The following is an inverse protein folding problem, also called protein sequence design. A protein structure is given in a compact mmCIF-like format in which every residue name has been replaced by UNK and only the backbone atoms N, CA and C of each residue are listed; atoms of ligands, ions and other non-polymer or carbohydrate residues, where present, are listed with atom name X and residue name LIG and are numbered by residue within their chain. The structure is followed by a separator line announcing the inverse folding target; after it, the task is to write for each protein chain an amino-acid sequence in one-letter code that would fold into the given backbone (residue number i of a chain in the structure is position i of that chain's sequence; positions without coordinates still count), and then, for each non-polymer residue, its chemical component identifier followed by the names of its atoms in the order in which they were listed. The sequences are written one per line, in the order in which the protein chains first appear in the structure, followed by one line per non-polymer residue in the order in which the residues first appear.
data_IF_691260599732
#
_entry.id   IF_691260599732
#
_cell.length_a   1.000
_cell.length_b   1.000
_cell.length_c   1.000
_cell.angle_alpha   90.00
_cell.angle_beta   90.00
_cell.angle_gamma   90.00
#
_symmetry.space_group_name_H-M   'P 1'
#
loop_
_entity.id
_entity.type
_entity.pdbx_description
1 polymer ?
#
# COMPACT_ATOMS: atom_id res chain seq x y z
N UNK A 1 8.89 -3.65 9.32
CA UNK A 1 8.94 -4.56 10.01
C UNK A 1 9.95 -5.75 9.72
N UNK A 2 10.92 -6.18 10.65
CA UNK A 2 10.97 -7.07 11.07
C UNK A 2 10.67 -8.55 11.19
N UNK A 3 10.74 -9.56 10.80
CA UNK A 3 10.13 -10.91 10.72
C UNK A 3 11.35 -11.54 11.00
N UNK A 4 11.37 -13.13 11.88
CA UNK A 4 12.27 -14.05 11.46
C UNK A 4 12.12 -15.21 10.45
N UNK A 5 12.65 -15.22 9.68
CA UNK A 5 13.05 -15.59 8.09
C UNK A 5 14.03 -17.07 8.50
N UNK A 6 13.30 -18.58 7.95
CA UNK A 6 14.08 -19.81 8.38
C UNK A 6 14.46 -20.17 6.51
N UNK A 7 15.48 -21.02 6.35
CA UNK A 7 16.64 -21.09 5.62
C UNK A 7 16.61 -22.50 5.36
N UNK A 8 16.73 -22.91 4.18
CA UNK A 8 17.49 -24.61 3.93
C UNK A 8 18.93 -24.23 3.99
N UNK A 9 19.42 -23.35 3.24
CA UNK A 9 20.50 -22.75 2.49
C UNK A 9 21.01 -21.63 3.28
N UNK A 10 21.66 -21.22 3.26
CA UNK A 10 22.27 -20.04 4.28
C UNK A 10 22.59 -18.35 3.84
N UNK A 11 21.38 -18.18 3.51
CA UNK A 11 20.69 -16.74 2.42
C UNK A 11 22.31 -15.68 2.79
N UNK A 12 21.92 -14.75 1.81
CA UNK A 12 23.07 -13.45 1.28
C UNK A 12 21.69 -12.21 2.21
N UNK A 13 22.98 -11.52 2.95
CA UNK A 13 22.28 -10.23 4.10
C UNK A 13 21.72 -9.25 2.84
N UNK A 14 22.00 -9.40 1.67
CA UNK A 14 21.01 -8.69 0.75
C UNK A 14 20.36 -9.58 -0.56
N UNK A 15 19.41 -9.42 -0.71
CA UNK A 15 18.25 -9.98 -1.92
C UNK A 15 17.89 -8.46 -2.66
N UNK A 16 18.27 -8.27 -3.86
CA UNK A 16 17.73 -7.41 -4.94
C UNK A 16 17.03 -7.73 -5.89
N UNK A 17 15.83 -7.56 -6.13
CA UNK A 17 14.92 -7.91 -6.89
C UNK A 17 14.74 -6.80 -7.77
N UNK A 18 15.22 -5.99 -9.08
CA UNK A 18 14.42 -5.02 -9.92
C UNK A 18 13.09 -5.37 -10.82
N UNK A 19 12.41 -4.62 -10.50
CA UNK A 19 11.18 -4.20 -10.88
C UNK A 19 11.12 -3.45 -12.45
N UNK A 20 11.67 -3.35 -13.53
CA UNK A 20 11.68 -2.64 -14.65
C UNK A 20 10.42 -1.61 -15.08
N UNK A 21 9.19 -2.94 -14.37
CA UNK A 21 8.11 -2.09 -14.80
C UNK A 21 7.51 -0.99 -13.77
N UNK A 22 8.13 -0.55 -13.44
CA UNK A 22 7.75 0.17 -12.07
C UNK A 22 8.76 1.15 -11.89
N UNK A 23 10.20 1.22 -12.23
CA UNK A 23 11.43 1.72 -11.98
C UNK A 23 12.13 1.88 -10.70
N UNK A 24 11.51 0.34 -9.57
CA UNK A 24 12.23 -0.17 -8.51
C UNK A 24 12.46 -1.20 -8.34
N UNK A 25 12.72 -1.61 -7.27
CA UNK A 25 12.84 -3.08 -6.45
C UNK A 25 13.00 -3.58 -4.96
N UNK A 26 12.28 -4.85 -5.00
CA UNK A 26 12.12 -5.56 -3.77
C UNK A 26 13.47 -5.69 -3.34
N UNK A 27 13.62 -5.28 -1.93
CA UNK A 27 14.89 -5.66 -1.23
C UNK A 27 14.52 -6.18 -0.17
N UNK A 28 15.02 -7.23 0.03
CA UNK A 28 14.79 -7.91 0.98
C UNK A 28 16.39 -7.67 2.47
N UNK A 29 16.56 -7.59 3.15
CA UNK A 29 17.58 -7.71 4.07
C UNK A 29 18.00 -8.28 5.27
N UNK A 30 18.63 -8.62 5.47
CA UNK A 30 18.71 -9.48 6.83
C UNK A 30 19.99 -9.43 7.33
N UNK A 31 19.87 -9.64 8.80
CA UNK A 31 20.58 -9.34 10.02
C UNK A 31 20.58 -10.74 10.80
N UNK A 32 21.72 -10.95 11.75
CA UNK A 32 21.58 -11.65 12.72
C UNK A 32 21.38 -13.53 11.78
N UNK A 33 21.93 -13.60 10.77
CA UNK A 33 21.70 -14.79 10.15
C UNK A 33 22.51 -15.87 11.25
N UNK A 34 21.92 -16.71 11.38
CA UNK A 34 22.60 -18.08 12.33
C UNK A 34 22.24 -19.31 12.00
N UNK A 35 23.48 -20.05 12.23
CA UNK A 35 22.71 -21.78 11.95
C UNK A 35 22.48 -22.54 13.19
N UNK A 36 20.86 -23.04 12.60
CA UNK A 36 20.42 -23.24 13.69
C UNK A 36 19.83 -25.11 13.61
N UNK A 37 19.98 -26.02 14.00
CA UNK A 37 19.71 -27.70 14.47
C UNK A 37 18.83 -28.18 14.92
N UNK A 38 17.94 -28.47 14.26
CA UNK A 38 16.89 -29.12 14.93
C UNK A 38 17.21 -30.30 15.78
N UNK A 39 17.03 -29.97 16.96
CA UNK A 39 17.37 -31.26 17.97
C UNK A 39 16.80 -32.47 17.47
N UNK A 40 15.71 -32.98 16.93
CA UNK A 40 14.85 -34.22 16.76
C UNK A 40 15.17 -34.82 15.44
N UNK A 41 16.07 -34.00 14.77
CA UNK A 41 15.59 -34.43 13.14
C UNK A 41 17.45 -34.12 12.90
N UNK A 42 18.17 -33.13 13.09
CA UNK A 42 19.92 -33.10 13.31
C UNK A 42 19.59 -32.36 11.95
N UNK A 43 18.47 -31.99 11.32
CA UNK A 43 18.76 -31.30 9.74
C UNK A 43 19.11 -29.38 10.30
N UNK A 44 19.96 -29.42 9.20
CA UNK A 44 20.51 -27.49 9.93
C UNK A 44 19.70 -26.64 9.08
N UNK A 45 19.57 -25.91 9.26
CA UNK A 45 18.60 -24.59 9.41
C UNK A 45 19.55 -23.20 9.13
N UNK A 46 18.71 -21.90 8.74
CA UNK A 46 19.37 -20.79 9.17
C UNK A 46 18.11 -19.94 9.72
N UNK A 47 18.17 -19.30 10.24
CA UNK A 47 17.14 -18.04 10.81
C UNK A 47 18.05 -16.64 10.58
N UNK A 48 17.53 -15.79 10.14
CA UNK A 48 17.86 -14.92 10.30
C UNK A 48 16.47 -13.43 10.45
N UNK A 49 16.94 -12.35 10.92
CA UNK A 49 16.33 -11.37 10.88
C UNK A 49 15.85 -10.96 9.39
N UNK A 50 14.90 -10.62 9.19
CA UNK A 50 14.70 -10.21 7.52
C UNK A 50 13.84 -8.96 7.58
N UNK A 51 14.40 -7.71 7.21
CA UNK A 51 13.67 -6.59 6.47
C UNK A 51 13.26 -6.60 5.22
N UNK A 52 12.23 -6.09 4.83
CA UNK A 52 11.56 -5.76 3.51
C UNK A 52 11.34 -4.48 3.47
N UNK A 53 11.55 -3.85 2.21
CA UNK A 53 11.27 -2.58 1.58
C UNK A 53 11.27 -2.81 0.04
N UNK A 54 10.33 -1.33 -0.64
CA UNK A 54 10.60 -1.02 -1.73
C UNK A 54 11.35 -0.14 -2.14
N UNK A 55 12.58 0.04 -3.14
CA UNK A 55 12.83 1.51 -3.03
C UNK A 55 13.69 1.56 -4.69
N UNK A 56 13.67 3.12 -4.96
CA UNK A 56 14.23 3.03 -6.00
C UNK A 56 15.97 3.22 -6.26
N UNK A 57 16.53 3.20 -4.84
CA UNK A 57 17.82 2.90 -4.97
C UNK A 57 18.60 1.76 -5.75
N UNK A 58 19.58 2.11 -6.21
CA UNK A 58 20.48 0.79 -6.45
C UNK A 58 21.13 0.15 -5.90
N UNK A 59 21.58 -1.43 -6.07
CA UNK A 59 21.85 -2.33 -5.31
C UNK A 59 23.07 -1.80 -4.50
N UNK A 60 24.07 -1.06 -5.05
CA UNK A 60 25.47 -0.59 -4.90
C UNK A 60 25.13 0.65 -3.71
N UNK A 61 24.37 1.62 -3.96
CA UNK A 61 24.09 2.30 -2.66
C UNK A 61 23.89 1.49 -1.59
N UNK A 62 22.47 0.61 -1.96
CA UNK A 62 22.75 -0.17 -0.53
C UNK A 62 23.18 -0.65 0.36
N UNK A 63 24.29 -1.11 -0.75
CA UNK A 63 25.42 -2.39 -0.27
C UNK A 63 26.48 -1.32 0.52
N UNK A 64 26.63 -0.11 0.00
CA UNK A 64 27.32 1.13 0.62
C UNK A 64 26.62 1.28 1.63
N UNK A 65 25.28 1.41 2.31
CA UNK A 65 25.19 1.96 3.68
C UNK A 65 24.04 0.83 4.05
N UNK A 66 24.83 -0.44 4.33
CA UNK A 66 23.38 -1.59 4.70
C UNK A 66 22.86 -1.47 5.97
N UNK A 67 23.36 -0.49 7.12
CA UNK A 67 22.73 -0.58 8.03
C UNK A 67 21.96 0.61 8.28
N UNK A 68 21.66 1.44 7.41
CA UNK A 68 21.42 2.39 7.08
C UNK A 68 19.85 2.01 6.76
N UNK A 69 19.78 1.71 5.78
CA UNK A 69 19.19 0.79 4.48
C UNK A 69 18.65 -0.14 5.32
N UNK A 70 18.77 -0.99 6.38
CA UNK A 70 18.29 -1.98 7.28
C UNK A 70 17.26 -1.48 8.09
N UNK A 71 17.58 -0.15 8.72
CA UNK A 71 16.66 0.59 9.54
C UNK A 71 15.55 1.33 8.56
N UNK A 72 15.59 1.85 7.93
CA UNK A 72 14.49 1.80 6.75
C UNK A 72 13.67 0.79 7.00
N UNK A 73 14.53 0.02 5.97
CA UNK A 73 13.90 -1.62 5.99
C UNK A 73 12.78 -2.12 7.14
N UNK A 74 13.16 -2.19 8.27
CA UNK A 74 12.96 -2.16 9.75
C UNK A 74 11.71 -1.47 9.64
N UNK A 75 11.64 -0.49 9.28
CA UNK A 75 10.32 0.94 9.99
C UNK A 75 9.40 0.90 8.73
N UNK A 76 9.27 0.49 7.52
CA UNK A 76 8.60 0.23 6.31
C UNK A 76 7.24 -0.43 6.32
N UNK A 77 6.64 -0.03 6.18
CA UNK A 77 4.80 -0.76 6.53
C UNK A 77 4.24 -0.73 4.67
N UNK A 78 4.30 -1.15 4.26
CA UNK A 78 3.21 -1.43 3.10
C UNK A 78 1.87 -0.26 2.91
N UNK A 79 1.95 0.22 1.62
CA UNK A 79 1.25 1.06 1.54
C UNK A 79 -0.34 0.53 2.19
N UNK A 80 -0.98 0.66 3.36
CA UNK A 80 -2.56 0.93 2.87
C UNK A 80 -3.39 0.96 1.66
N UNK A 81 -3.68 -0.41 1.25
CA UNK A 81 -4.49 0.07 0.19
C UNK A 81 -5.50 1.01 0.08
N UNK A 82 -5.96 2.43 -0.23
CA UNK A 82 -6.77 2.83 -0.60
C UNK A 82 -8.07 2.46 -0.87
N UNK A 83 -8.69 1.60 0.22
CA UNK A 83 -9.92 1.39 -0.48
C UNK A 83 -10.67 2.40 -1.00
N UNK A 84 -10.87 2.41 -2.50
CA UNK A 84 -11.78 2.90 -2.84
C UNK A 84 -12.96 3.16 -2.32
N UNK A 85 -13.74 3.89 -2.19
CA UNK A 85 -15.32 3.88 -1.46
C UNK A 85 -16.12 3.27 -2.89
N UNK A 86 -16.35 2.37 -3.15
CA UNK A 86 -17.42 1.33 -4.07
C UNK A 86 -18.56 2.12 -3.84
N UNK A 87 -18.79 2.68 -2.70
CA UNK A 87 -20.11 2.64 -2.41
C UNK A 87 -20.43 4.51 -1.83
N UNK A 88 -21.59 4.57 -2.24
CA UNK A 88 -22.51 6.06 -2.16
C UNK A 88 -21.95 6.81 -0.72
N UNK A 89 -22.04 5.81 0.28
CA UNK A 89 -21.61 6.29 1.55
C UNK A 89 -19.97 6.15 1.95
N UNK A 90 -18.95 5.59 1.26
CA UNK A 90 -17.95 5.52 1.32
C UNK A 90 -17.47 6.92 0.34
N UNK A 91 -18.35 7.59 -0.59
CA UNK A 91 -18.05 8.43 -1.15
C UNK A 91 -18.02 9.65 -0.06
N UNK A 92 -19.38 9.62 0.33
CA UNK A 92 -19.79 10.64 1.37
C UNK A 92 -19.26 10.73 2.35
N UNK A 93 -19.07 9.87 3.17
CA UNK A 93 -17.92 9.76 4.33
C UNK A 93 -16.38 10.33 3.79
N UNK A 94 -15.73 9.81 2.63
CA UNK A 94 -14.67 10.41 2.07
C UNK A 94 -14.68 12.08 1.78
N UNK A 95 -16.07 12.49 1.55
CA UNK A 95 -15.90 14.17 1.26
C UNK A 95 -15.67 14.88 2.48
N UNK A 96 -16.95 14.33 3.87
CA UNK A 96 -16.66 14.50 4.82
C UNK A 96 -15.39 14.77 5.55
N UNK A 97 -14.68 13.68 5.69
CA UNK A 97 -13.79 14.01 5.99
C UNK A 97 -12.51 14.64 5.36
N UNK A 98 -13.01 14.97 4.17
CA UNK A 98 -11.86 15.92 3.24
C UNK A 98 -11.93 17.60 3.36
N UNK A 99 -13.06 17.74 3.67
CA UNK A 99 -14.10 18.95 4.33
C UNK A 99 -13.54 19.58 5.70
N UNK A 100 -13.35 18.38 6.93
CA UNK A 100 -13.60 18.55 8.09
C UNK A 100 -11.57 19.07 8.16
N UNK A 101 -11.16 18.33 7.46
CA UNK A 101 -9.56 18.96 7.42
C UNK A 101 -9.67 20.27 7.07
N UNK A 102 -10.39 20.37 5.68
CA UNK A 102 -10.30 21.93 5.10
C UNK A 102 -10.77 22.65 6.06
N UNK A 103 -11.73 22.35 6.89
CA UNK A 103 -11.84 23.56 7.90
C UNK A 103 -10.69 23.44 8.91
N UNK A 104 -9.96 22.68 9.05
CA UNK A 104 -8.72 22.69 10.33
C UNK A 104 -7.86 23.28 9.59
N UNK A 105 -8.10 23.99 8.34
CA UNK A 105 -6.79 24.32 7.68
C UNK A 105 -5.73 23.25 7.25
N UNK A 106 -6.20 21.85 7.77
CA UNK A 106 -4.68 21.10 7.54
C UNK A 106 -4.93 20.39 5.89
N UNK A 107 -6.29 20.54 5.16
CA UNK A 107 -6.34 20.85 3.93
C UNK A 107 -5.56 21.25 2.83
N UNK A 108 -5.32 20.46 1.70
CA UNK A 108 -3.78 20.22 0.60
C UNK A 108 -4.69 21.19 -0.37
N UNK A 109 -4.43 21.56 -1.78
CA UNK A 109 -5.18 21.36 -3.16
C UNK A 109 -5.30 20.25 -3.45
N UNK A 110 -4.58 19.19 -3.38
CA UNK A 110 -4.76 17.90 -3.42
C UNK A 110 -6.43 17.68 -3.09
N UNK A 111 -6.61 17.82 -2.09
CA UNK A 111 -7.83 17.68 -0.91
C UNK A 111 -8.64 18.67 -1.56
N UNK A 112 -9.10 19.45 -2.55
CA UNK A 112 -9.63 20.21 -3.13
C UNK A 112 -9.82 19.85 -4.03
N UNK A 113 -8.59 19.03 -4.95
CA UNK A 113 -9.36 18.49 -6.06
C UNK A 113 -9.86 17.28 -5.86
N UNK A 114 -9.79 16.40 -4.69
CA UNK A 114 -10.75 15.26 -4.46
C UNK A 114 -11.80 15.38 -4.52
N UNK A 115 -12.40 16.45 -3.78
CA UNK A 115 -13.59 16.75 -3.70
C UNK A 115 -14.62 17.53 -4.71
N UNK A 116 -13.92 17.91 -5.48
CA UNK A 116 -14.48 18.68 -6.59
C UNK A 116 -14.64 17.24 -7.69
N UNK A 117 -13.74 16.27 -7.90
CA UNK A 117 -14.23 15.14 -8.86
C UNK A 117 -14.96 14.55 -7.68
N UNK A 118 -14.93 14.18 -6.85
CA UNK A 118 -16.08 13.29 -6.00
C UNK A 118 -17.68 14.41 -6.31
N UNK A 119 -17.61 15.36 -6.22
CA UNK A 119 -19.07 16.13 -6.39
C UNK A 119 -19.41 15.62 -7.79
N UNK A 120 -18.45 15.91 -8.91
CA UNK A 120 -18.47 15.86 -10.53
C UNK A 120 -19.33 14.71 -10.81
N UNK A 121 -18.55 13.42 -9.74
CA UNK A 121 -18.64 12.11 -9.91
C UNK A 121 -20.25 12.01 -9.31
N UNK A 122 -20.58 13.02 -8.38
CA UNK A 122 -21.92 12.67 -7.78
C UNK A 122 -22.87 13.21 -8.51
N UNK A 123 -22.74 14.19 -9.11
CA UNK A 123 -23.62 14.92 -9.93
C UNK A 123 -23.95 14.45 -10.92
N UNK A 124 -23.25 13.13 -12.09
CA UNK A 124 -23.19 12.46 -12.81
C UNK A 124 -24.62 11.62 -12.52
N UNK A 125 -24.39 11.03 -10.98
CA UNK A 125 -24.90 9.41 -11.13
C UNK A 125 -26.56 10.31 -10.78
N UNK A 126 -26.55 11.32 -9.80
CA UNK A 126 -27.38 11.77 -9.70
C UNK A 126 -28.49 12.20 -11.00
N UNK A 127 -27.83 12.40 -11.83
CA UNK A 127 -28.56 12.90 -13.51
C UNK A 127 -29.04 11.48 -13.83
N UNK A 128 -28.25 10.37 -13.94
CA UNK A 128 -28.28 9.47 -14.06
C UNK A 128 -29.54 8.36 -13.11
N UNK A 129 -29.26 8.18 -12.04
CA UNK A 129 -30.41 7.82 -11.37
C UNK A 129 -31.70 8.94 -11.20
N UNK A 130 -31.60 9.99 -11.27
CA UNK A 130 -33.29 10.82 -12.13
C UNK A 130 -33.82 10.58 -13.93
N UNK A 131 -32.89 10.45 -14.46
CA UNK A 131 -33.30 9.67 -15.53
C UNK A 131 -33.63 8.41 -15.88
N UNK A 132 -33.34 7.35 -14.78
CA UNK A 132 -33.49 5.92 -15.09
C UNK A 132 -35.02 6.26 -13.91
N UNK A 133 -34.80 6.81 -12.95
CA UNK A 133 -36.30 7.30 -12.36
C UNK A 133 -37.69 7.28 -13.15
N UNK A 134 -37.15 8.63 -14.03
CA UNK A 134 -38.13 8.56 -14.50
C UNK A 134 -38.52 8.04 -15.85
N UNK A 135 -37.69 7.23 -16.29
CA UNK A 135 -37.89 5.89 -17.16
C UNK A 135 -38.82 4.74 -16.89
N UNK A 136 -38.59 4.18 -15.51
CA UNK A 136 -39.05 3.49 -14.58
C UNK A 136 -40.78 4.03 -14.68
N UNK A 137 -40.99 5.41 -13.89
CA UNK A 137 -41.91 5.79 -13.76
C UNK A 137 -42.96 5.56 -15.44
N UNK A 138 -42.44 6.00 -16.67
CA UNK A 138 -43.16 6.01 -17.45
C UNK A 138 -43.40 4.32 -18.17
N UNK A 139 -42.61 3.14 -17.67
CA UNK A 139 -42.67 1.72 -18.03
C UNK A 139 -44.26 1.82 -16.73
N UNK A 140 -44.09 1.80 -15.55
CA UNK A 140 -45.22 1.48 -14.77
C UNK A 140 -46.51 2.50 -14.99
N UNK A 141 -46.11 3.37 -15.81
CA UNK A 141 -47.66 4.17 -15.90
C UNK A 141 -47.77 5.00 -15.03
N UNK A 142 -47.10 5.60 -13.95
CA UNK A 142 -46.72 6.73 -12.98
C UNK A 142 -46.02 7.94 -13.55
N UNK A 143 -46.98 8.26 -13.49
CA UNK A 143 -46.73 10.07 -13.92
C UNK A 143 -46.76 10.74 -12.85
#
# INVERSE_FOLDING_TARGET
MVTKAYYTERPDSIKYMSLPSADTADLWMRKNIAEVTDPETGAKSYEADEAYTRTAATEAEITADFDAWYETASAWQPPVPEKKPDTQEGRITALEVAVEKLKQGTGTPADVSKIERAVADLKAENKTLAEELRAAKIVLGVE
#
